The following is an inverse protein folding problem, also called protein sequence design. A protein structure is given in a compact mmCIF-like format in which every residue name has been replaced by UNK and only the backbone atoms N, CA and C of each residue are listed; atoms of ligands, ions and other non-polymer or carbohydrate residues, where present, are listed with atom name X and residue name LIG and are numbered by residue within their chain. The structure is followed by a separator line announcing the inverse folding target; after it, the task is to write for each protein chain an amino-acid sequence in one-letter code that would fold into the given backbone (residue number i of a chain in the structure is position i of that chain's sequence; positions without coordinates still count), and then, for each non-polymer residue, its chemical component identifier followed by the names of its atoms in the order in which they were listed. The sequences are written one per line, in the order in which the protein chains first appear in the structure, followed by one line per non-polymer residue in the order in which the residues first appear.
data_IF_332880957327
#
_entry.id   IF_332880957327
#
_cell.length_a   1.000
_cell.length_b   1.000
_cell.length_c   1.000
_cell.angle_alpha   90.00
_cell.angle_beta   90.00
_cell.angle_gamma   90.00
#
_symmetry.space_group_name_H-M   'P 1'
#
loop_
_entity.id
_entity.type
_entity.pdbx_description
1 polymer ?
#
# COMPACT_ATOMS: atom_id res chain seq x y z
N UNK A 1 37.22 -26.35 1.77
CA UNK A 1 36.19 -26.48 0.45
C UNK A 1 34.61 -26.01 0.75
N UNK A 2 34.09 -24.99 0.61
CA UNK A 2 32.57 -25.31 1.13
C UNK A 2 32.18 -25.41 -0.12
N UNK A 3 31.05 -26.23 -0.40
CA UNK A 3 31.21 -26.73 -2.15
C UNK A 3 29.32 -25.80 -2.19
N UNK A 4 29.32 -24.70 -1.36
CA UNK A 4 28.10 -23.46 -1.27
C UNK A 4 28.98 -22.48 -2.10
N UNK A 5 28.55 -21.76 -2.66
CA UNK A 5 28.81 -19.93 -3.05
C UNK A 5 27.85 -18.90 -3.15
N UNK A 6 27.59 -18.37 -1.85
CA UNK A 6 26.55 -17.61 -1.65
C UNK A 6 27.00 -16.13 -2.27
N UNK A 7 26.14 -16.23 -3.84
CA UNK A 7 26.17 -15.06 -4.44
C UNK A 7 25.42 -13.97 -4.19
N UNK A 8 25.85 -13.00 -3.50
CA UNK A 8 25.64 -11.99 -2.64
C UNK A 8 25.49 -10.93 -3.14
N UNK A 9 25.12 -9.80 -3.85
CA UNK A 9 24.96 -8.64 -5.00
C UNK A 9 24.64 -7.07 -4.07
N UNK A 10 25.06 -7.07 -2.85
CA UNK A 10 23.78 -5.83 -2.27
C UNK A 10 23.77 -4.40 -3.48
N UNK A 11 25.12 -4.34 -4.07
CA UNK A 11 24.57 -3.34 -5.32
C UNK A 11 23.43 -3.29 -5.96
N UNK A 12 23.20 -4.90 -6.52
CA UNK A 12 22.30 -4.46 -6.91
C UNK A 12 20.93 -4.26 -6.14
N UNK A 13 20.52 -4.46 -4.88
CA UNK A 13 19.46 -3.76 -4.10
C UNK A 13 18.27 -4.48 -4.40
N UNK A 14 18.25 -5.78 -4.57
CA UNK A 14 17.16 -6.58 -4.89
C UNK A 14 16.41 -6.65 -3.74
N UNK A 15 16.88 -6.77 -2.87
CA UNK A 15 16.09 -6.99 -1.51
C UNK A 15 14.72 -6.13 -1.42
N UNK A 16 14.78 -4.85 -1.89
CA UNK A 16 14.07 -3.74 -1.72
C UNK A 16 12.26 -3.93 -2.92
N UNK A 17 12.87 -4.89 -3.60
CA UNK A 17 11.44 -5.52 -4.28
C UNK A 17 10.26 -5.78 -3.34
N UNK A 18 10.84 -6.21 -2.14
CA UNK A 18 9.98 -7.06 -1.03
C UNK A 18 9.23 -5.94 -1.07
N UNK A 19 9.56 -4.82 -0.26
CA UNK A 19 9.23 -3.60 -0.06
C UNK A 19 7.53 -2.76 -1.10
N UNK A 20 8.37 -3.06 -2.13
CA UNK A 20 7.99 -2.59 -3.35
C UNK A 20 6.56 -3.22 -3.50
N UNK A 21 6.78 -4.48 -3.96
CA UNK A 21 5.55 -5.38 -3.61
C UNK A 21 4.92 -5.74 -2.91
N UNK A 22 4.87 -4.89 -1.82
CA UNK A 22 4.27 -5.00 -0.15
C UNK A 22 3.00 -4.51 -0.52
N UNK A 23 3.92 -2.92 -1.02
CA UNK A 23 2.63 -1.68 -1.45
C UNK A 23 2.01 -1.58 -2.83
N UNK A 24 2.34 -2.17 -3.15
CA UNK A 24 1.57 -2.36 -4.80
C UNK A 24 0.41 -2.64 -4.86
N UNK A 25 -0.89 -2.72 -5.61
CA UNK A 25 -2.31 -3.20 -5.00
C UNK A 25 -3.06 -3.20 -6.59
N UNK A 26 -4.17 -3.83 -6.46
CA UNK A 26 -4.69 -4.46 -7.61
C UNK A 26 -5.58 -2.75 -8.12
N UNK A 27 -6.17 -2.20 -6.96
CA UNK A 27 -7.05 -1.63 -7.00
C UNK A 27 -7.50 -0.36 -5.73
N UNK A 28 -7.64 0.40 -6.28
CA UNK A 28 -8.07 1.46 -4.77
C UNK A 28 -9.98 1.81 -5.10
N UNK A 29 -10.46 1.66 -4.03
CA UNK A 29 -12.20 2.48 -4.38
C UNK A 29 -12.11 3.45 -3.23
N UNK A 30 -13.32 3.86 -3.37
CA UNK A 30 -13.55 5.27 -2.47
C UNK A 30 -14.49 4.52 -1.76
N UNK A 31 -14.62 4.79 -0.22
CA UNK A 31 -15.69 4.62 1.12
C UNK A 31 -15.31 5.54 1.92
N UNK A 32 -16.13 5.09 3.06
CA UNK A 32 -16.47 5.83 4.25
C UNK A 32 -16.43 4.89 5.56
N UNK A 33 -16.01 5.59 6.56
CA UNK A 33 -16.29 5.07 8.28
C UNK A 33 -17.69 5.57 8.39
N UNK A 34 -18.71 4.32 8.70
CA UNK A 34 -20.19 4.56 8.74
C UNK A 34 -20.49 4.76 10.56
N UNK A 35 -19.90 5.65 11.02
CA UNK A 35 -19.25 5.41 12.58
C UNK A 35 -19.99 7.00 13.07
N UNK A 36 -20.27 7.25 14.53
CA UNK A 36 -20.66 8.43 14.90
C UNK A 36 -19.34 9.63 15.34
N UNK A 37 -18.58 9.77 14.81
CA UNK A 37 -17.25 10.54 14.84
C UNK A 37 -17.81 11.43 14.36
N UNK A 38 -18.37 12.17 13.27
CA UNK A 38 -18.42 13.78 13.27
C UNK A 38 -17.40 14.23 11.85
N UNK A 39 -16.33 13.22 11.37
CA UNK A 39 -15.72 13.15 10.76
C UNK A 39 -15.78 13.44 9.51
N UNK A 40 -16.59 12.15 8.56
CA UNK A 40 -16.93 12.00 7.38
C UNK A 40 -16.04 12.33 6.26
N UNK A 41 -15.08 11.12 6.94
CA UNK A 41 -13.56 11.70 5.93
C UNK A 41 -14.09 10.43 4.45
N UNK A 42 -13.39 11.04 3.87
CA UNK A 42 -13.21 9.84 2.37
C UNK A 42 -11.50 9.28 2.40
N UNK A 43 -11.89 7.71 1.86
CA UNK A 43 -10.67 7.08 2.09
C UNK A 43 -10.77 6.03 1.09
N UNK A 44 -9.25 6.11 0.73
CA UNK A 44 -9.00 4.94 -0.94
C UNK A 44 -8.71 3.83 -0.18
N UNK A 45 -9.56 2.80 -0.49
CA UNK A 45 -9.44 1.19 -0.05
C UNK A 45 -8.63 0.38 -0.88
N UNK A 46 -7.60 0.52 -0.32
CA UNK A 46 -6.73 -0.64 -1.01
C UNK A 46 -6.98 -2.01 -1.12
N UNK A 47 -7.37 -2.61 -2.28
CA UNK A 47 -7.03 -4.10 -2.71
C UNK A 47 -6.16 -4.77 -3.23
N UNK A 48 -5.37 -5.89 -2.66
CA UNK A 48 -4.81 -6.41 -3.26
C UNK A 48 -4.73 -7.97 -3.12
N UNK A 49 -4.69 -8.87 -4.23
CA UNK A 49 -4.86 -10.15 -4.49
C UNK A 49 -6.72 -10.23 -3.80
N UNK A 50 -7.22 -9.37 -4.38
CA UNK A 50 -8.75 -9.71 -3.94
C UNK A 50 -9.27 -9.66 -2.53
N UNK A 51 -7.91 -9.14 -1.85
CA UNK A 51 -8.62 -9.00 0.10
C UNK A 51 -8.16 -7.26 -0.17
N UNK A 52 -8.91 -6.65 0.95
CA UNK A 52 -8.96 -5.61 1.75
C UNK A 52 -7.41 -5.29 2.33
N UNK A 53 -6.31 -4.83 2.33
CA UNK A 53 -5.47 -4.47 2.99
C UNK A 53 -4.84 -3.33 3.80
N UNK A 54 -5.26 -2.21 3.22
CA UNK A 54 -5.11 -0.96 4.22
C UNK A 54 -6.01 -0.08 3.70
N UNK A 55 -6.15 1.19 4.15
CA UNK A 55 -6.67 2.53 3.79
C UNK A 55 -5.92 3.58 3.78
N UNK A 56 -5.93 4.97 3.18
CA UNK A 56 -5.15 5.99 3.38
C UNK A 56 -6.28 6.99 2.68
N UNK A 57 -6.16 8.19 3.68
CA UNK A 57 -6.84 9.27 2.90
C UNK A 57 -6.65 9.96 2.22
N UNK A 58 -8.69 10.33 1.41
CA UNK A 58 -8.22 10.92 0.26
C UNK A 58 -8.25 12.17 0.20
N UNK A 59 -7.62 13.21 -0.50
CA UNK A 59 -7.10 14.22 -0.91
C UNK A 59 -7.73 15.27 -1.74
N UNK A 60 -8.64 14.99 -2.11
CA UNK A 60 -9.45 15.36 -3.36
C UNK A 60 -10.71 16.31 -3.11
N UNK A 61 -10.98 16.32 -1.82
CA UNK A 61 -12.14 17.23 -1.76
C UNK A 61 -12.50 18.40 -2.38
N UNK A 62 -13.67 19.12 -3.05
CA UNK A 62 -13.78 20.18 -3.32
C UNK A 62 -12.40 21.11 -2.51
N UNK A 63 -12.22 22.16 -3.16
CA UNK A 63 -12.03 23.53 -2.55
C UNK A 63 -12.76 24.37 -2.03
N UNK A 64 -12.18 25.05 -0.54
CA UNK A 64 -12.79 26.42 -0.06
C UNK A 64 -12.82 27.15 -0.68
N UNK A 65 -14.09 27.99 -1.52
CA UNK A 65 -13.93 29.22 -1.67
C UNK A 65 -13.40 30.50 -0.97
#
# INVERSE_FOLDING_TARGET
MGWIQDLVNPQAREWEEFYRNRWQHDKVVRSTHGVNCTGGCSWAVYVKDGLITWEMQQTDYPLLD
#
